data_IF_980668230062
#
_entry.id   IF_980668230062
#
_cell.length_a   1.000
_cell.length_b   1.000
_cell.length_c   1.000
_cell.angle_alpha   90.00
_cell.angle_beta   90.00
_cell.angle_gamma   90.00
#
_symmetry.space_group_name_H-M   'P 1'
#
loop_
_entity.id
_entity.type
_entity.pdbx_description
1 polymer ?
#
# COMPACT_ATOMS: atom_id res chain seq x y z
N UNK A 1 -5.91 -8.48 -33.61
CA UNK A 1 -6.10 -7.54 -32.68
C UNK A 1 -6.83 -8.17 -31.54
N UNK A 2 -7.45 -9.18 -31.46
CA UNK A 2 -7.77 -9.90 -30.33
C UNK A 2 -6.49 -9.95 -29.52
N UNK A 3 -5.41 -10.49 -29.43
CA UNK A 3 -4.33 -10.73 -28.67
C UNK A 3 -4.04 -9.96 -27.52
N UNK A 4 -3.83 -8.75 -28.33
CA UNK A 4 -3.28 -7.38 -27.38
C UNK A 4 -4.30 -7.21 -26.34
N UNK A 5 -5.24 -6.84 -26.68
CA UNK A 5 -6.50 -6.94 -25.67
C UNK A 5 -6.62 -7.80 -24.43
N UNK A 6 -6.49 -8.94 -25.08
CA UNK A 6 -6.49 -10.06 -24.09
C UNK A 6 -5.17 -10.13 -23.53
N UNK A 7 -4.30 -9.81 -23.83
CA UNK A 7 -2.60 -9.47 -22.69
C UNK A 7 -2.74 -8.14 -22.15
N UNK A 8 -3.28 -7.26 -22.60
CA UNK A 8 -3.61 -6.00 -21.58
C UNK A 8 -4.68 -6.56 -20.18
N UNK A 9 -5.80 -7.40 -20.55
CA UNK A 9 -6.54 -7.73 -19.54
C UNK A 9 -5.93 -8.68 -18.58
N UNK A 10 -5.11 -9.29 -18.80
CA UNK A 10 -4.40 -10.20 -18.18
C UNK A 10 -3.25 -9.56 -17.37
N UNK A 11 -2.49 -8.52 -17.98
CA UNK A 11 -1.68 -7.44 -17.04
C UNK A 11 -2.44 -6.97 -16.10
N UNK A 12 -3.43 -5.94 -16.50
CA UNK A 12 -4.73 -5.32 -15.63
C UNK A 12 -5.00 -6.67 -14.50
N UNK A 13 -5.31 -7.63 -14.75
CA UNK A 13 -5.99 -8.34 -13.45
C UNK A 13 -4.46 -9.01 -12.41
N UNK A 14 -3.55 -9.29 -13.13
CA UNK A 14 -2.33 -9.86 -12.20
C UNK A 14 -1.91 -8.87 -11.36
N UNK A 15 -1.71 -7.25 -12.16
CA UNK A 15 -1.12 -6.03 -11.24
C UNK A 15 -1.83 -5.94 -10.44
N UNK A 16 -3.43 -5.87 -10.32
CA UNK A 16 -4.57 -5.58 -9.37
C UNK A 16 -4.49 -6.45 -8.43
N UNK A 17 -3.97 -7.73 -8.60
CA UNK A 17 -4.07 -9.02 -7.49
C UNK A 17 -2.96 -8.79 -7.03
N UNK A 18 -1.64 -8.59 -7.47
CA UNK A 18 -0.27 -8.15 -7.02
C UNK A 18 -0.26 -6.88 -5.59
N UNK A 19 -1.27 -5.76 -6.27
CA UNK A 19 -1.47 -4.99 -5.81
C UNK A 19 -2.13 -5.46 -4.35
N UNK A 20 -3.42 -5.51 -4.35
CA UNK A 20 -4.08 -6.08 -3.37
C UNK A 20 -3.18 -6.83 -2.17
N UNK A 21 -2.47 -7.96 -2.65
CA UNK A 21 -1.93 -8.87 -1.74
C UNK A 21 -0.54 -8.03 -1.26
N UNK A 22 0.07 -6.92 -2.14
CA UNK A 22 1.37 -6.22 -1.24
C UNK A 22 0.76 -4.98 -0.34
N UNK A 23 -0.75 -4.44 -0.55
CA UNK A 23 -1.28 -3.89 0.71
C UNK A 23 -1.97 -4.81 1.48
N UNK A 24 -2.19 -5.87 1.43
CA UNK A 24 -2.36 -6.55 2.75
C UNK A 24 -1.53 -7.07 3.29
N UNK A 25 -0.03 -7.69 2.84
CA UNK A 25 0.94 -7.35 3.84
C UNK A 25 1.91 -5.99 4.16
N UNK A 26 1.27 -5.02 3.71
CA UNK A 26 2.11 -3.78 4.38
C UNK A 26 1.01 -3.59 5.32
N UNK A 27 -0.01 -3.30 5.30
CA UNK A 27 -0.98 -2.88 6.05
C UNK A 27 -1.12 -3.92 7.80
N UNK A 28 -0.66 -5.16 7.30
CA UNK A 28 -0.29 -6.41 8.63
C UNK A 28 1.08 -5.90 9.36
N UNK A 29 1.92 -5.52 8.41
CA UNK A 29 3.67 -5.04 9.14
C UNK A 29 3.69 -3.44 9.55
N UNK A 30 2.32 -2.77 8.85
CA UNK A 30 2.50 -1.24 9.82
C UNK A 30 1.74 -1.41 10.92
N UNK A 31 0.73 -2.23 11.15
CA UNK A 31 -0.48 -2.37 12.00
C UNK A 31 0.47 -3.29 13.62
N UNK A 32 1.48 -3.91 13.15
CA UNK A 32 2.22 -4.35 14.08
C UNK A 32 3.47 -3.66 14.45
N UNK A 33 3.77 -3.13 13.53
CA UNK A 33 5.25 -1.56 14.00
C UNK A 33 4.45 -0.60 14.70
N UNK A 34 3.33 0.14 14.29
CA UNK A 34 2.75 1.01 15.54
C UNK A 34 2.27 -0.02 16.99
N UNK A 35 1.68 -0.97 16.82
CA UNK A 35 1.15 -1.74 18.62
C UNK A 35 2.43 -1.84 19.34
N UNK A 36 4.05 -1.78 18.63
CA UNK A 36 4.98 -2.56 19.35
C UNK A 36 5.66 -0.79 19.80
N UNK A 37 5.38 0.23 19.20
CA UNK A 37 6.16 1.59 19.88
C UNK A 37 5.36 2.15 21.07
N UNK A 38 5.84 2.35 21.87
CA UNK A 38 5.16 2.58 23.48
C UNK A 38 4.57 4.45 22.98
N UNK A 39 3.48 4.24 23.48
CA UNK A 39 2.63 4.99 23.71
C UNK A 39 3.11 6.47 24.51
N UNK A 40 3.67 6.43 25.20
CA UNK A 40 4.42 7.32 25.84
C UNK A 40 5.90 7.83 25.78
N UNK A 41 6.33 7.36 24.56
CA UNK A 41 7.31 7.18 23.57
C UNK A 41 7.97 8.90 23.59
N UNK A 42 9.09 9.05 22.69
CA UNK A 42 9.33 10.32 22.37
C UNK A 42 8.83 10.90 21.21
N UNK A 43 8.92 12.31 20.76
CA UNK A 43 7.75 12.28 19.36
C UNK A 43 8.20 11.76 17.99
N UNK A 44 9.19 11.44 18.01
CA UNK A 44 9.72 10.44 16.86
C UNK A 44 9.43 9.46 16.96
N UNK A 45 8.67 8.72 18.49
CA UNK A 45 8.40 7.58 18.20
C UNK A 45 6.68 7.69 17.64
N UNK A 46 6.04 8.57 18.36
CA UNK A 46 4.72 9.00 18.37
C UNK A 46 4.48 9.07 16.79
N UNK A 47 5.44 10.07 15.79
CA UNK A 47 5.13 10.23 14.54
C UNK A 47 5.51 8.99 13.90
N UNK A 48 6.19 7.93 14.22
CA UNK A 48 6.44 6.48 13.42
C UNK A 48 5.21 6.01 13.63
N UNK A 49 4.68 5.62 14.96
CA UNK A 49 3.27 5.34 15.64
C UNK A 49 2.11 5.71 14.58
N UNK A 50 1.93 7.38 14.31
CA UNK A 50 0.85 7.73 13.38
C UNK A 50 0.91 7.13 12.19
N UNK A 51 2.04 7.12 11.43
CA UNK A 51 2.00 7.27 10.20
C UNK A 51 1.81 5.40 10.52
N UNK A 52 2.44 4.39 11.14
CA UNK A 52 2.17 3.02 10.55
C UNK A 52 0.87 3.22 11.00
N UNK A 53 -0.25 3.35 11.41
CA UNK A 53 -1.74 3.38 11.83
C UNK A 53 -2.09 3.69 10.04
N UNK A 54 -1.55 5.29 9.69
CA UNK A 54 -2.32 5.32 8.69
C UNK A 54 -2.27 4.43 7.69
N UNK A 55 -1.03 4.49 7.65
CA UNK A 55 0.02 3.35 6.19
C UNK A 55 -1.21 1.87 6.60
N UNK A 56 -1.26 1.26 7.77
CA UNK A 56 -2.36 0.19 7.65
C UNK A 56 -3.32 0.23 7.40
N UNK A 57 -4.28 1.25 7.68
CA UNK A 57 -5.67 1.97 7.51
C UNK A 57 -5.98 2.35 6.22
N UNK A 58 -4.88 2.86 5.50
CA UNK A 58 -5.25 3.29 3.88
C UNK A 58 -5.12 1.85 2.85
N UNK A 59 -4.00 1.11 3.42
CA UNK A 59 -3.55 -0.12 2.32
C UNK A 59 -4.76 -1.23 2.87
N UNK A 60 -5.12 -1.03 4.37
CA UNK A 60 -6.39 -2.20 4.27
C UNK A 60 -7.74 -1.47 3.01
N UNK A 61 -7.90 -0.14 3.33
CA UNK A 61 -9.13 0.11 2.68
C UNK A 61 -8.82 -0.37 0.85
N UNK A 62 -7.57 0.62 0.38
CA UNK A 62 -7.28 -0.22 -1.02
C UNK A 62 -7.11 -2.04 -1.47
N UNK A 63 -6.57 -2.47 -0.59
CA UNK A 63 -7.00 -3.85 -0.82
C UNK A 63 -8.38 -3.85 -0.74
N UNK A 64 -9.51 -3.83 0.25
CA UNK A 64 -10.68 -4.63 -0.20
C UNK A 64 -11.11 -3.89 -1.22
N UNK A 65 -10.86 -2.28 -1.72
CA UNK A 65 -11.74 -1.42 -3.24
C UNK A 65 -10.98 -2.64 -4.16
N UNK A 66 -9.91 -3.25 -4.35
CA UNK A 66 -9.03 -3.80 -5.20
C UNK A 66 -9.41 -5.29 -5.54
N UNK A 67 -9.97 -6.25 -4.33
CA UNK A 67 -10.22 -7.56 -4.07
C UNK A 67 -12.14 -7.10 -4.41
N UNK A 68 -12.94 -6.54 -4.00
CA UNK A 68 -14.54 -6.48 -3.68
C UNK A 68 -14.93 -5.91 -5.17
N UNK A 69 -14.76 -4.34 -5.74
CA UNK A 69 -15.33 -3.95 -6.71
C UNK A 69 -15.21 -4.22 -8.16
N UNK A 70 -16.46 -4.90 -8.32
CA UNK A 70 -16.27 -5.31 -9.70
C UNK A 70 -16.84 -4.38 -10.56
N UNK A 71 -17.71 -3.30 -10.32
CA UNK A 71 -17.97 -2.29 -11.36
C UNK A 71 -16.59 -0.95 -11.46
N UNK A 72 -15.77 -1.06 -11.93
CA UNK A 72 -14.89 -0.48 -12.03
C UNK A 72 -14.96 1.19 -12.62
N UNK A 73 -15.29 1.88 -11.56
CA UNK A 73 -14.35 3.27 -11.66
C UNK A 73 -13.87 3.13 -10.87
N UNK A 74 -12.27 3.15 -12.68
CA UNK A 74 -10.94 3.52 -12.99
C UNK A 74 -10.33 5.07 -12.08
N UNK A 75 -11.38 6.02 -11.94
CA UNK A 75 -11.13 7.15 -11.82
C UNK A 75 -10.85 6.92 -10.10
N UNK A 76 -11.76 6.52 -9.76
CA UNK A 76 -11.87 6.22 -8.03
C UNK A 76 -10.77 5.27 -7.13
N UNK A 77 -10.56 4.48 -8.29
CA UNK A 77 -9.14 3.26 -7.90
C UNK A 77 -8.08 4.10 -7.99
N UNK A 78 -7.95 5.04 -8.84
CA UNK A 78 -6.32 5.59 -9.45
C UNK A 78 -6.48 6.40 -8.11
N UNK A 79 -7.01 7.12 -7.85
CA UNK A 79 -7.47 8.08 -6.68
C UNK A 79 -7.01 7.24 -5.45
N UNK A 80 -7.81 6.74 -4.75
CA UNK A 80 -6.93 5.36 -3.98
C UNK A 80 -5.83 4.91 -4.18
N UNK A 81 -5.47 4.33 -4.94
CA UNK A 81 -4.18 3.96 -5.49
C UNK A 81 -2.91 4.77 -5.21
N UNK A 82 -3.54 5.79 -5.89
CA UNK A 82 -2.23 6.99 -5.43
C UNK A 82 -1.89 7.55 -4.26
N UNK A 83 -3.11 7.74 -3.47
CA UNK A 83 -3.24 8.21 -2.18
C UNK A 83 -2.20 7.26 -1.55
N UNK A 84 -2.53 5.12 -1.39
CA UNK A 84 -1.51 4.58 -0.69
C UNK A 84 -0.51 4.83 -1.39
N UNK A 85 0.03 4.78 -2.40
CA UNK A 85 0.97 4.79 -2.68
C UNK A 85 1.81 6.20 -1.68
N UNK A 86 1.29 7.13 -1.66
CA UNK A 86 1.69 8.14 -0.94
C UNK A 86 2.55 7.98 -0.05
N UNK A 87 1.19 7.51 1.08
CA UNK A 87 1.06 7.12 2.43
C UNK A 87 2.19 6.03 2.57
N UNK A 88 2.56 4.92 1.49
CA UNK A 88 3.28 4.19 1.60
C UNK A 88 4.87 4.78 1.45
N UNK A 89 5.13 5.71 0.99
CA UNK A 89 6.22 6.13 0.87
C UNK A 89 6.79 7.19 2.12
N UNK A 90 5.37 7.63 2.58
CA UNK A 90 5.93 8.74 3.51
C UNK A 90 5.89 7.78 4.51
N UNK A 91 5.25 6.37 5.17
CA UNK A 91 5.35 5.29 6.16
C UNK A 91 6.77 5.02 5.99
N UNK A 92 7.63 4.49 5.24
CA UNK A 92 8.73 4.14 4.70
C UNK A 92 9.70 5.06 5.05
N UNK A 93 9.62 5.95 5.06
CA UNK A 93 10.72 7.20 5.80
C UNK A 93 10.47 7.45 6.93
N UNK A 94 9.37 7.09 7.88
CA UNK A 94 9.14 7.56 9.41
C UNK A 94 10.03 6.43 9.50
N UNK A 95 9.79 5.08 9.22
CA UNK A 95 10.24 3.24 9.34
C UNK A 95 11.68 3.92 9.41
N UNK A 96 12.52 3.95 8.42
CA UNK A 96 13.71 4.35 8.29
C UNK A 96 14.80 5.01 9.54
N UNK A 97 14.19 5.87 9.83
CA UNK A 97 14.42 6.92 11.34
C UNK A 97 14.46 5.76 12.77
N UNK A 98 13.77 4.69 12.22
CA UNK A 98 13.62 3.81 14.00
C UNK A 98 14.41 2.68 13.70
N UNK A 99 15.19 2.48 14.73
CA UNK A 99 16.06 1.26 14.74
C UNK A 99 14.85 -0.36 14.58
N UNK A 100 14.96 -0.94 14.21
CA UNK A 100 13.77 -2.46 14.29
C UNK A 100 12.78 -2.25 13.66
N UNK A 101 12.63 -1.16 12.41
CA UNK A 101 11.31 -1.32 11.64
C UNK A 101 11.69 -1.57 10.65
N UNK A 102 12.88 -2.27 9.74
CA UNK A 102 13.49 -2.32 8.28
C UNK A 102 12.35 -3.12 8.16
N UNK A 103 11.94 -4.24 8.32
CA UNK A 103 11.13 -5.46 7.54
C UNK A 103 9.42 -3.95 7.12
N UNK A 104 8.89 -3.14 8.18
CA UNK A 104 7.83 -3.05 7.94
C UNK A 104 8.46 -1.47 6.66
N UNK A 105 9.39 -0.95 7.09
CA UNK A 105 10.07 -0.08 5.57
C UNK A 105 10.03 -0.32 4.35
N UNK A 106 10.36 -1.41 4.57
CA UNK A 106 10.48 -3.09 2.90
C UNK A 106 9.29 -2.91 2.79
N UNK A 107 8.13 -3.89 3.85
CA UNK A 107 6.72 -3.55 3.37
C UNK A 107 6.19 -2.65 2.38
N UNK A 108 6.21 -1.61 2.96
CA UNK A 108 5.92 0.01 2.50
C UNK A 108 6.25 0.26 1.07
N UNK A 109 7.51 -0.14 0.55
CA UNK A 109 8.17 0.27 -0.09
C UNK A 109 7.37 -0.66 -1.54
N UNK A 110 7.85 -2.20 -1.03
CA UNK A 110 6.88 -3.48 -1.71
C UNK A 110 5.71 -2.98 -2.87
N UNK A 111 4.87 -2.36 -1.60
CA UNK A 111 3.24 -2.00 -1.52
C UNK A 111 3.04 -0.85 -2.12
N UNK A 112 4.03 0.60 -2.16
CA UNK A 112 4.10 1.48 -3.15
C UNK A 112 4.55 1.06 -4.69
N UNK A 113 5.53 0.37 -4.71
CA UNK A 113 5.79 -0.24 -6.18
C UNK A 113 4.82 -1.11 -6.93
N UNK A 114 4.42 -2.06 -6.07
CA UNK A 114 2.85 -2.84 -6.66
C UNK A 114 1.89 -1.96 -6.97
N UNK A 115 1.43 -0.74 -6.48
CA UNK A 115 0.70 0.49 -6.32
C UNK A 115 1.40 0.98 -7.51
N UNK A 116 2.34 1.09 -8.15
CA UNK A 116 2.53 2.21 -9.14
C UNK A 116 2.74 1.69 -10.34
N UNK A 117 3.10 -0.19 -10.10
CA UNK A 117 3.23 -0.77 -11.13
C UNK A 117 1.47 -1.06 -11.89
N UNK A 118 0.36 -0.86 -11.09
CA UNK A 118 -0.94 -1.06 -10.94
C UNK A 118 -1.48 -0.09 -11.69
N UNK A 119 -1.18 1.31 -11.32
CA UNK A 119 -1.24 2.77 -11.80
C UNK A 119 -1.01 2.63 -13.26
N UNK A 120 -0.10 2.16 -13.82
CA UNK A 120 0.39 1.57 -14.99
C UNK A 120 -0.47 1.42 -16.50
N UNK A 121 -1.45 0.43 -15.06
CA UNK A 121 -2.51 -0.42 -16.31
C UNK A 121 -3.59 0.15 -16.61
N UNK A 122 -4.17 1.78 -15.72
CA UNK A 122 -5.10 2.07 -15.68
C UNK A 122 -5.40 2.97 -17.00
N UNK A 123 -6.69 3.47 -17.50
CA UNK A 123 -6.83 3.59 -18.25
C UNK A 123 -6.73 5.38 -18.00
#
# INVERSE_FOLDING_TARGET
>A
MTSTTQQELFRFLEDRFACAQACTECARACALRASLVDPDGAEEQELVRRKGIMCAEVCDATCRVLSEQNRLDEAAIRIQVEWCRTVCLECAHAFDRLPGAEDGAKACRQCAEACTEFLATLN
#
